data_IF_134733375635
#
_entry.id   IF_134733375635
#
_cell.length_a   1.000
_cell.length_b   1.000
_cell.length_c   1.000
_cell.angle_alpha   90.00
_cell.angle_beta   90.00
_cell.angle_gamma   90.00
#
_symmetry.space_group_name_H-M   'P 1'
#
loop_
_entity.id
_entity.type
_entity.pdbx_description
1 polymer ?
#
# COMPACT_ATOMS: atom_id res chain seq x y z
N UNK A 1 -9.52 10.54 -4.80
CA UNK A 1 -8.64 10.71 -5.83
C UNK A 1 -8.40 12.34 -5.66
N UNK A 2 -6.94 12.41 -5.52
CA UNK A 2 -6.73 13.97 -6.30
C UNK A 2 -5.26 14.23 -7.15
N UNK A 3 -5.32 15.41 -7.89
CA UNK A 3 -4.24 15.37 -9.29
C UNK A 3 -3.51 16.13 -8.25
N UNK A 4 -2.12 15.74 -8.55
CA UNK A 4 -1.23 16.63 -8.33
C UNK A 4 0.11 16.75 -9.29
N UNK A 5 1.27 18.05 -9.13
CA UNK A 5 2.35 17.45 -9.82
C UNK A 5 2.77 16.31 -10.40
N UNK A 6 2.55 15.39 -9.25
CA UNK A 6 3.34 14.37 -9.46
C UNK A 6 2.03 12.84 -10.05
N UNK A 7 1.55 13.12 -10.31
CA UNK A 7 0.18 12.65 -10.86
C UNK A 7 -0.96 12.72 -10.19
N UNK A 8 -1.70 11.59 -10.39
CA UNK A 8 -2.99 11.07 -9.99
C UNK A 8 -2.31 10.06 -9.03
N UNK A 9 -2.86 10.24 -7.46
CA UNK A 9 -3.06 9.99 -6.33
C UNK A 9 -4.59 9.30 -5.50
N UNK A 10 -4.12 8.35 -4.79
CA UNK A 10 -5.55 8.15 -4.18
C UNK A 10 -4.91 7.61 -2.15
N UNK A 11 -5.95 7.47 -1.95
CA UNK A 11 -5.97 6.56 -0.53
C UNK A 11 -6.67 5.79 0.10
N UNK A 12 -6.43 5.03 0.69
CA UNK A 12 -7.35 3.66 1.56
C UNK A 12 -6.36 4.12 3.00
N UNK A 13 -7.79 4.53 4.24
CA UNK A 13 -7.60 4.61 5.30
C UNK A 13 -7.12 2.77 5.77
N UNK A 14 -6.17 2.71 7.17
CA UNK A 14 -5.85 1.66 7.59
C UNK A 14 -6.66 0.28 7.29
N UNK A 15 -7.78 0.29 7.67
CA UNK A 15 -8.43 -1.22 7.38
C UNK A 15 -8.63 -1.14 5.81
N UNK A 16 -9.18 -0.35 5.20
CA UNK A 16 -9.96 -0.25 3.90
C UNK A 16 -8.83 -0.82 2.62
N UNK A 17 -7.67 -1.07 3.50
CA UNK A 17 -6.30 -1.67 2.70
C UNK A 17 -6.38 -3.53 2.40
N UNK A 18 -7.52 -4.20 3.84
CA UNK A 18 -7.98 -5.13 3.71
C UNK A 18 -8.38 -5.75 2.40
N UNK A 19 -9.50 -4.86 2.08
CA UNK A 19 -10.38 -4.86 0.76
C UNK A 19 -9.80 -5.10 -0.19
N UNK A 20 -9.64 -5.69 -1.68
CA UNK A 20 -9.00 -6.06 -2.46
C UNK A 20 -9.71 -4.10 -3.23
N UNK A 21 -10.60 -4.16 -3.51
CA UNK A 21 -11.75 -3.42 -4.02
C UNK A 21 -11.22 -1.86 -3.99
N UNK A 22 -10.97 -1.61 -2.52
CA UNK A 22 -10.85 -0.19 -2.78
C UNK A 22 -9.77 0.39 -2.67
N UNK A 23 -8.31 -0.26 -3.40
CA UNK A 23 -7.53 -0.07 -4.14
C UNK A 23 -7.70 -0.25 -5.83
N UNK A 24 -8.44 -0.98 -5.94
CA UNK A 24 -8.77 -1.17 -7.21
C UNK A 24 -10.39 -0.30 -8.00
N UNK A 25 -10.56 0.62 -7.47
CA UNK A 25 -11.67 1.16 -7.50
C UNK A 25 -10.89 3.04 -7.98
N UNK A 26 -9.48 3.02 -6.64
CA UNK A 26 -8.67 4.11 -7.09
C UNK A 26 -7.99 4.08 -8.41
N UNK A 27 -7.23 2.82 -8.79
CA UNK A 27 -6.74 2.78 -9.71
C UNK A 27 -7.45 2.95 -11.15
N UNK A 28 -8.73 1.82 -11.15
CA UNK A 28 -9.63 2.64 -12.01
C UNK A 28 -9.85 3.73 -12.81
N UNK A 29 -10.03 4.88 -11.85
CA UNK A 29 -9.82 6.22 -11.79
C UNK A 29 -8.65 7.16 -12.17
N UNK A 30 -7.62 6.18 -12.19
CA UNK A 30 -6.23 6.62 -12.67
C UNK A 30 -5.40 6.63 -11.84
N UNK A 31 -5.15 6.02 -10.66
CA UNK A 31 -4.33 6.10 -9.24
C UNK A 31 -2.81 5.62 -9.91
N UNK A 32 -1.92 6.25 -9.54
CA UNK A 32 -0.31 5.57 -10.01
C UNK A 32 0.37 5.24 -8.48
N UNK A 33 -0.22 6.36 -7.62
CA UNK A 33 0.22 5.92 -5.92
C UNK A 33 -0.77 6.12 -5.43
N UNK A 34 -0.94 5.15 -4.23
CA UNK A 34 -1.64 4.50 -3.06
C UNK A 34 -0.86 5.23 -1.99
N UNK A 35 -1.88 6.41 -1.25
CA UNK A 35 -0.99 6.41 0.19
C UNK A 35 -2.21 5.48 0.76
N UNK A 36 -1.26 4.93 2.17
CA UNK A 36 -1.77 4.20 3.42
C UNK A 36 -1.65 4.52 4.71
N UNK A 37 -2.02 5.62 4.93
CA UNK A 37 -2.19 6.07 6.44
C UNK A 37 -2.89 4.67 7.55
N UNK A 38 -1.52 4.19 8.28
CA UNK A 38 -2.32 2.92 9.23
C UNK A 38 -2.15 3.01 10.28
N UNK A 39 -2.91 2.48 11.85
CA UNK A 39 -2.54 2.53 12.61
C UNK A 39 -2.88 0.93 13.66
N UNK A 40 -2.12 -0.11 12.91
CA UNK A 40 -1.96 -1.38 13.15
C UNK A 40 -1.34 -1.73 14.51
N UNK A 41 -1.68 -2.46 15.36
CA UNK A 41 -1.30 -2.71 17.27
C UNK A 41 -1.13 -4.06 16.98
N UNK A 42 -0.62 -4.44 17.91
CA UNK A 42 -0.75 -5.48 19.15
C UNK A 42 -1.53 -4.80 20.80
N UNK A 43 -2.75 -5.47 20.76
CA UNK A 43 -3.29 -5.34 22.10
C UNK A 43 -3.18 -6.29 23.48
N UNK A 44 -2.53 -5.84 24.30
CA UNK A 44 -2.09 -6.94 25.42
C UNK A 44 -1.21 -8.02 24.65
N UNK A 45 -0.11 -7.84 23.79
CA UNK A 45 0.83 -8.70 23.09
C UNK A 45 0.04 -9.65 21.99
N UNK A 46 -1.71 -9.65 22.00
CA UNK A 46 -1.91 -9.95 20.86
C UNK A 46 -2.47 -8.91 19.71
N UNK A 47 -1.45 -9.80 18.61
CA UNK A 47 -1.41 -9.00 16.97
C UNK A 47 -2.39 -9.08 16.42
N UNK A 48 -3.36 -7.81 16.43
CA UNK A 48 -4.81 -7.99 15.57
C UNK A 48 -4.53 -8.07 13.98
N UNK A 49 -2.92 -7.66 13.48
CA UNK A 49 -2.53 -8.26 12.31
C UNK A 49 -1.15 -8.92 12.58
N UNK A 50 -1.45 -10.54 11.82
CA UNK A 50 -0.21 -11.12 11.61
C UNK A 50 0.92 -10.50 10.41
N UNK A 51 2.12 -10.51 11.16
CA UNK A 51 3.28 -9.97 10.69
C UNK A 51 3.81 -10.32 9.43
N UNK A 52 2.97 -11.95 9.08
CA UNK A 52 3.20 -12.06 8.07
C UNK A 52 2.17 -11.81 7.07
N UNK A 53 1.12 -11.31 7.49
CA UNK A 53 0.22 -10.90 6.52
C UNK A 53 0.32 -9.28 6.48
N UNK A 54 1.31 -8.87 7.05
CA UNK A 54 1.13 -7.26 7.00
C UNK A 54 2.05 -6.81 5.40
N UNK A 55 2.80 -7.68 4.65
CA UNK A 55 4.15 -7.61 4.10
C UNK A 55 3.54 -8.12 2.83
N UNK A 56 2.41 -9.22 3.47
CA UNK A 56 2.40 -9.97 1.62
C UNK A 56 0.66 -9.63 1.51
N UNK A 57 0.22 -8.86 2.24
CA UNK A 57 -0.87 -7.86 1.95
C UNK A 57 -0.54 -6.56 0.57
N UNK A 58 0.25 -5.66 1.70
CA UNK A 58 0.75 -4.55 1.09
C UNK A 58 1.16 -4.79 -0.53
N UNK A 59 2.36 -5.40 -0.69
CA UNK A 59 2.50 -6.46 -1.73
C UNK A 59 1.93 -6.61 -2.45
N UNK A 60 1.26 -7.78 -2.37
CA UNK A 60 -0.28 -8.18 -3.04
C UNK A 60 -0.89 -6.70 -3.88
N UNK A 61 -1.39 -5.64 -2.99
CA UNK A 61 -2.20 -4.97 -2.75
C UNK A 61 -1.64 -3.91 -4.33
N UNK A 62 -0.35 -3.64 -4.10
CA UNK A 62 0.61 -2.87 -4.99
C UNK A 62 0.58 -3.49 -6.70
N UNK A 63 1.41 -5.25 -6.41
CA UNK A 63 0.93 -6.11 -7.84
C UNK A 63 0.08 -5.85 -8.36
N UNK A 64 -1.10 -6.53 -7.94
CA UNK A 64 -2.15 -6.54 -8.67
C UNK A 64 -2.98 -5.49 -9.56
N UNK A 65 -2.42 -4.46 -8.59
CA UNK A 65 -3.07 -3.14 -8.77
C UNK A 65 -1.87 -2.23 -10.10
N UNK A 66 -0.65 -2.21 -9.94
CA UNK A 66 0.06 -2.16 -10.59
C UNK A 66 0.37 -0.96 -10.60
N UNK A 67 0.85 -0.32 -8.91
CA UNK A 67 0.63 0.73 -8.35
C UNK A 67 1.91 1.07 -7.26
N UNK A 68 2.35 2.16 -7.18
CA UNK A 68 3.30 2.95 -5.42
C UNK A 68 2.58 2.47 -5.09
N UNK A 69 3.09 2.27 -3.78
CA UNK A 69 1.72 1.47 -2.77
C UNK A 69 3.05 2.59 -1.15
N UNK A 70 2.18 3.24 -0.73
CA UNK A 70 3.34 4.16 0.54
C UNK A 70 2.48 3.68 1.72
N UNK A 71 2.62 2.83 2.40
CA UNK A 71 2.03 2.54 3.50
C UNK A 71 2.74 3.33 4.81
N UNK A 72 2.20 3.99 5.34
CA UNK A 72 2.93 4.73 7.31
C UNK A 72 2.07 4.33 7.93
N UNK A 73 2.49 3.01 8.60
CA UNK A 73 2.25 2.75 10.07
C UNK A 73 2.67 3.46 11.33
N UNK A 74 1.98 4.06 12.66
CA UNK A 74 2.42 4.44 13.52
C UNK A 74 3.36 3.15 14.00
N UNK A 75 4.13 3.84 14.89
CA UNK A 75 5.11 2.84 16.34
C UNK A 75 4.91 3.46 17.80
N UNK A 76 5.41 2.72 18.24
CA UNK A 76 5.51 3.02 20.00
C UNK A 76 4.18 2.42 20.61
N UNK A 77 4.50 3.12 22.16
CA UNK A 77 3.07 2.68 22.54
C UNK A 77 2.19 3.96 23.23
N UNK A 78 1.18 3.38 23.52
CA UNK A 78 0.37 3.99 24.04
C UNK A 78 -1.04 3.23 24.77
N UNK A 79 -0.64 3.19 26.67
CA UNK A 79 -0.95 2.40 27.10
C UNK A 79 -1.01 0.93 27.17
N UNK A 80 -1.92 0.03 26.74
CA UNK A 80 -2.28 -1.16 26.64
C UNK A 80 -1.57 -1.83 24.89
N UNK A 81 -1.33 -0.33 23.64
CA UNK A 81 -1.91 -0.66 22.35
C UNK A 81 0.03 -0.49 22.11
N UNK A 82 0.62 -1.52 21.08
CA UNK A 82 2.03 -1.24 20.95
C UNK A 82 1.54 -1.34 19.48
N UNK A 83 1.56 -0.58 18.67
CA UNK A 83 1.89 0.03 17.26
C UNK A 83 3.22 -0.72 16.53
N UNK A 84 3.11 -1.35 16.12
CA UNK A 84 4.17 -2.46 15.43
C UNK A 84 4.73 -1.67 14.22
N UNK A 85 4.90 -0.37 13.78
CA UNK A 85 5.57 0.21 12.89
C UNK A 85 5.40 -0.12 11.67
N UNK A 86 6.70 -0.84 10.86
CA UNK A 86 6.70 -1.46 9.65
C UNK A 86 5.87 -1.02 8.73
N UNK A 87 6.41 0.41 8.55
CA UNK A 87 5.67 1.36 7.40
C UNK A 87 6.80 1.04 5.99
N UNK A 88 5.97 1.38 4.79
CA UNK A 88 7.23 0.37 4.02
C UNK A 88 6.82 1.33 2.59
N UNK A 89 7.19 1.13 1.38
CA UNK A 89 7.21 1.84 0.33
C UNK A 89 7.14 0.67 -0.80
N UNK A 90 6.16 0.46 -1.63
CA UNK A 90 6.35 -0.81 -2.79
C UNK A 90 6.05 -0.70 -3.86
N UNK A 91 6.56 -0.71 -5.17
CA UNK A 91 7.06 -0.87 -6.14
C UNK A 91 5.63 -1.53 -6.87
N UNK A 92 5.36 -0.96 -8.22
CA UNK A 92 4.09 -1.73 -9.17
C UNK A 92 4.36 -2.99 -9.29
N UNK A 93 5.00 -3.71 -8.86
CA UNK A 93 5.67 -5.41 -8.97
C UNK A 93 5.45 -5.98 -7.76
N UNK A 94 5.71 -5.46 -6.93
CA UNK A 94 5.38 -6.33 -5.74
C UNK A 94 6.60 -5.95 -4.63
N UNK A 95 7.53 -5.64 -5.21
CA UNK A 95 8.94 -5.33 -4.79
C UNK A 95 9.15 -4.16 -3.21
N UNK A 96 9.64 -4.12 -2.97
CA UNK A 96 9.85 -3.06 -1.35
C UNK A 96 10.82 -2.51 -1.81
N UNK A 97 11.17 -1.47 -1.97
CA UNK A 97 11.57 -0.18 -2.43
C UNK A 97 12.10 0.16 -0.94
N UNK A 98 11.25 0.72 0.32
CA UNK A 98 12.01 0.95 1.45
C UNK A 98 11.16 0.46 2.72
N UNK A 99 11.99 -0.07 4.04
CA UNK A 99 10.82 -0.63 4.98
C UNK A 99 11.37 -0.07 6.07
N UNK A 100 10.89 -0.14 7.27
CA UNK A 100 11.58 0.15 8.49
C UNK A 100 10.80 -1.02 9.37
N UNK A 101 11.41 -1.12 10.38
CA UNK A 101 10.63 -2.35 11.37
C UNK A 101 9.65 -1.95 12.30
N UNK A 102 10.18 -2.41 13.29
CA UNK A 102 9.68 -1.68 14.47
C UNK A 102 10.36 -0.30 15.52
N UNK A 103 10.83 1.03 14.61
CA UNK A 103 11.44 1.70 14.82
C UNK A 103 10.40 2.66 14.75
N UNK A 104 10.83 3.97 16.08
CA UNK A 104 10.13 4.83 16.38
C UNK A 104 10.53 5.92 16.24
N UNK A 105 10.00 7.06 15.13
CA UNK A 105 10.40 8.48 14.66
C UNK A 105 11.28 8.84 13.24
N UNK A 106 10.93 7.18 12.56
CA UNK A 106 11.95 7.11 11.30
C UNK A 106 10.82 7.80 9.75
N UNK A 107 12.03 8.37 9.01
CA UNK A 107 11.43 8.72 7.90
C UNK A 107 12.24 7.40 6.96
N UNK A 108 11.00 6.99 5.97
CA UNK A 108 11.38 5.99 4.93
C UNK A 108 11.21 6.88 3.69
N UNK A 109 12.35 6.84 3.17
CA UNK A 109 12.32 7.19 1.22
C UNK A 109 12.75 6.53 0.47
N UNK A 110 11.78 6.63 -0.72
CA UNK A 110 12.42 6.36 -2.16
C UNK A 110 12.17 6.80 -3.17
N UNK A 111 13.26 6.69 -4.63
CA UNK A 111 12.97 7.85 -5.60
C UNK A 111 11.74 6.90 -6.16
N UNK A 112 10.62 7.16 -6.76
CA UNK A 112 9.65 6.59 -7.73
C UNK A 112 9.87 7.22 -8.73
N UNK A 113 9.40 6.66 -10.06
CA UNK A 113 9.13 6.87 -11.31
C UNK A 113 7.63 6.35 -11.60
N UNK A 114 6.79 7.68 -12.34
CA UNK A 114 5.19 7.03 -12.22
C UNK A 114 5.38 6.67 -14.24
N UNK A 115 6.08 6.96 -14.41
CA UNK A 115 5.81 5.96 -16.08
C UNK A 115 6.42 4.13 -16.17
N UNK A 116 6.91 3.88 -14.85
CA UNK A 116 7.11 2.66 -14.75
C UNK A 116 5.55 2.01 -14.64
N UNK A 117 4.69 2.26 -13.90
CA UNK A 117 3.46 2.11 -13.92
C UNK A 117 2.88 1.74 -15.33
N UNK A 118 2.96 3.06 -16.03
CA UNK A 118 2.76 2.83 -17.27
C UNK A 118 3.03 1.40 -18.45
N UNK A 119 4.23 1.23 -18.14
CA UNK A 119 5.06 0.39 -18.73
C UNK A 119 4.77 -0.88 -18.38
N UNK A 120 4.92 -1.17 -16.90
CA UNK A 120 3.73 -2.67 -16.47
C UNK A 120 2.46 -2.80 -17.07
N UNK A 121 1.49 -1.96 -16.83
CA UNK A 121 0.25 -2.14 -17.53
C UNK A 121 0.38 -2.28 -18.97
N UNK A 122 1.05 -1.74 -19.43
CA UNK A 122 1.85 -2.12 -20.85
C UNK A 122 2.23 -3.62 -21.15
N UNK A 123 3.34 -4.13 -20.45
CA UNK A 123 3.57 -5.66 -20.19
C UNK A 123 3.02 -6.40 -20.16
N UNK A 124 2.13 -5.87 -18.82
CA UNK A 124 1.09 -6.94 -18.26
C UNK A 124 -0.20 -6.17 -17.73
N UNK A 125 -0.99 -6.44 -19.03
CA UNK A 125 -1.93 -5.94 -19.61
C UNK A 125 -3.18 -6.60 -18.54
N UNK A 126 -3.31 -6.86 -17.12
CA UNK A 126 -4.50 -6.99 -15.97
C UNK A 126 -5.60 -6.46 -16.42
N UNK A 127 -5.43 -5.42 -16.18
CA UNK A 127 -6.75 -4.53 -16.45
C UNK A 127 -7.66 -4.62 -17.39
N UNK A 128 -7.13 -4.65 -18.88
CA UNK A 128 -7.43 -4.97 -20.35
C UNK A 128 -8.02 -6.75 -19.85
N UNK A 129 -7.31 -7.84 -19.60
CA UNK A 129 -7.86 -8.91 -19.43
C UNK A 129 -8.73 -9.88 -18.42
N UNK A 130 -9.31 -8.27 -17.99
CA UNK A 130 -10.52 -8.37 -16.03
C UNK A 130 -11.75 -8.96 -17.23
N UNK A 131 -12.25 -9.58 -16.56
CA UNK A 131 -13.83 -9.89 -16.91
C UNK A 131 -15.26 -9.10 -16.24
N UNK A 132 -14.97 -7.54 -16.56
CA UNK A 132 -16.06 -6.57 -16.11
C UNK A 132 -17.67 -7.33 -16.18
N UNK A 133 -17.46 -8.59 -16.93
CA UNK A 133 -18.66 -8.46 -17.04
C UNK A 133 -19.52 -9.82 -16.04
N UNK A 134 -18.20 -10.20 -15.34
CA UNK A 134 -18.95 -11.35 -14.37
C UNK A 134 -18.44 -11.01 -12.67
N UNK A 135 -17.96 -9.65 -12.63
CA UNK A 135 -17.68 -9.09 -11.52
C UNK A 135 -17.45 -7.26 -11.42
#
# INVERSE_FOLDING_TARGET
MFDTEFGKVGTVICYDRRYPESCRELVKKGAKIIFIPISSMRYKGVSLSEIPMWESELRTRAAENQVFLIAANRSGIEGDYEYIGRSMIVAPNGEVLAKVEEEENVVVTAEIDTNLVDERRTSLPLFRDRRTDLY
#
